data_IF_706870658700
#
_entry.id   IF_706870658700
#
_cell.length_a   1.000
_cell.length_b   1.000
_cell.length_c   1.000
_cell.angle_alpha   90.00
_cell.angle_beta   90.00
_cell.angle_gamma   90.00
#
_symmetry.space_group_name_H-M   'P 1'
#
loop_
_entity.id
_entity.type
_entity.pdbx_description
1 polymer ?
#
# COMPACT_ATOMS: atom_id res chain seq x y z
N UNK A 1 80.10 51.93 -46.17
CA UNK A 1 79.48 51.38 -47.28
C UNK A 1 79.46 49.98 -47.23
N UNK A 2 78.43 49.34 -47.50
CA UNK A 2 77.95 48.38 -48.43
C UNK A 2 78.28 47.01 -48.07
N UNK A 3 77.98 46.01 -48.37
CA UNK A 3 76.40 45.51 -48.13
C UNK A 3 76.12 44.25 -48.19
N UNK A 4 75.13 43.79 -47.08
CA UNK A 4 74.19 42.31 -47.51
C UNK A 4 74.61 41.41 -48.13
N UNK A 5 73.64 40.02 -47.60
CA UNK A 5 73.05 39.05 -48.58
C UNK A 5 74.09 38.08 -48.56
N UNK A 6 73.63 36.59 -48.40
CA UNK A 6 72.66 36.23 -48.63
C UNK A 6 72.58 34.50 -47.96
N UNK A 7 71.81 34.28 -46.96
CA UNK A 7 71.07 32.85 -47.65
C UNK A 7 71.52 31.74 -46.75
N UNK A 8 71.41 30.54 -45.85
CA UNK A 8 70.06 29.78 -46.09
C UNK A 8 69.87 29.09 -44.94
N UNK A 9 68.62 29.56 -44.80
CA UNK A 9 67.51 28.44 -44.38
C UNK A 9 67.78 27.02 -44.85
N UNK A 10 68.00 26.44 -43.11
CA UNK A 10 67.59 24.54 -43.32
C UNK A 10 67.58 24.48 -41.89
N UNK A 11 66.31 24.74 -41.57
CA UNK A 11 65.92 23.44 -40.42
C UNK A 11 64.72 23.56 -41.29
N UNK A 12 65.41 22.08 -41.25
CA UNK A 12 64.47 20.57 -41.33
C UNK A 12 63.53 20.26 -40.92
N UNK A 13 61.62 20.68 -40.81
CA UNK A 13 60.70 20.36 -40.55
C UNK A 13 60.70 19.32 -40.79
N UNK A 14 61.45 17.84 -40.24
CA UNK A 14 60.31 16.78 -40.27
C UNK A 14 58.93 16.98 -39.54
N UNK A 15 57.75 17.16 -40.55
CA UNK A 15 56.53 16.66 -40.32
C UNK A 15 56.77 15.35 -40.29
N UNK A 16 56.31 14.83 -39.15
CA UNK A 16 56.29 13.52 -38.16
C UNK A 16 54.70 13.13 -39.38
N UNK A 17 54.73 12.09 -40.20
CA UNK A 17 53.01 11.54 -40.42
C UNK A 17 52.31 12.09 -39.23
N UNK A 18 50.97 12.41 -39.37
CA UNK A 18 50.23 12.14 -37.90
C UNK A 18 49.68 11.35 -38.15
N UNK A 19 49.97 9.88 -37.58
CA UNK A 19 49.36 8.64 -37.53
C UNK A 19 48.15 9.10 -37.17
N UNK A 20 46.86 9.27 -38.28
CA UNK A 20 45.54 9.35 -38.11
C UNK A 20 45.12 7.69 -37.39
N UNK A 21 45.66 7.48 -36.22
CA UNK A 21 44.42 6.67 -35.33
C UNK A 21 43.12 6.75 -36.36
N UNK A 22 43.35 6.02 -37.47
CA UNK A 22 42.12 5.39 -37.58
C UNK A 22 41.51 4.47 -36.06
N UNK A 23 40.34 5.59 -35.57
CA UNK A 23 39.42 4.72 -34.70
C UNK A 23 38.85 3.75 -35.48
N UNK A 24 39.14 2.82 -36.17
CA UNK A 24 38.51 1.55 -36.90
C UNK A 24 38.13 1.85 -35.55
N UNK A 25 36.28 1.89 -35.83
CA UNK A 25 35.67 1.82 -35.31
C UNK A 25 34.90 0.50 -35.47
N UNK A 26 35.40 -0.25 -34.67
CA UNK A 26 35.34 -1.93 -34.41
C UNK A 26 34.02 -2.15 -34.21
N UNK A 27 33.10 -1.46 -34.92
CA UNK A 27 31.52 -2.47 -34.59
C UNK A 27 31.48 -3.55 -35.13
N UNK A 28 32.14 -4.17 -33.62
CA UNK A 28 31.89 -5.82 -33.85
C UNK A 28 30.52 -5.80 -33.05
N UNK A 29 29.88 -6.73 -34.51
CA UNK A 29 28.25 -6.89 -34.28
C UNK A 29 27.86 -8.09 -33.33
N UNK A 30 27.28 -8.16 -32.25
CA UNK A 30 26.85 -9.37 -31.91
C UNK A 30 26.84 -10.49 -32.39
N UNK A 31 27.62 -11.60 -32.04
CA UNK A 31 28.24 -12.74 -32.69
C UNK A 31 26.62 -13.66 -32.56
N UNK A 32 26.02 -14.10 -33.18
CA UNK A 32 24.82 -15.01 -33.43
C UNK A 32 24.56 -15.98 -31.54
N UNK A 33 25.71 -16.54 -31.28
CA UNK A 33 25.72 -17.02 -29.71
C UNK A 33 25.35 -16.23 -29.10
N UNK A 34 26.08 -14.81 -29.56
CA UNK A 34 25.67 -14.13 -28.03
C UNK A 34 24.62 -13.29 -28.30
N UNK A 35 24.00 -13.23 -29.03
CA UNK A 35 22.23 -12.35 -29.37
C UNK A 35 21.53 -14.09 -28.80
N UNK A 36 22.22 -14.98 -28.83
CA UNK A 36 20.98 -16.54 -28.35
C UNK A 36 21.46 -16.22 -27.07
N UNK A 37 22.37 -15.99 -26.13
CA UNK A 37 22.75 -16.18 -25.06
C UNK A 37 22.09 -14.96 -24.35
N UNK A 38 21.99 -13.65 -24.81
CA UNK A 38 21.79 -12.41 -24.39
C UNK A 38 20.06 -12.75 -24.69
N UNK A 39 19.20 -13.23 -25.33
CA UNK A 39 17.97 -13.44 -25.44
C UNK A 39 17.65 -14.66 -24.55
N UNK A 40 18.16 -15.90 -24.02
CA UNK A 40 18.32 -16.77 -23.55
C UNK A 40 18.03 -16.01 -21.92
N UNK A 41 19.14 -15.11 -21.54
CA UNK A 41 19.40 -14.65 -20.22
C UNK A 41 17.93 -13.37 -19.99
N UNK A 42 17.47 -12.77 -21.11
CA UNK A 42 16.70 -12.37 -20.62
C UNK A 42 15.59 -12.54 -20.82
N UNK A 43 15.00 -13.65 -21.13
CA UNK A 43 13.36 -14.62 -21.25
C UNK A 43 13.82 -15.21 -19.77
N UNK A 44 14.71 -15.37 -19.41
CA UNK A 44 14.98 -15.67 -17.66
C UNK A 44 14.77 -15.11 -16.76
N UNK A 45 15.24 -13.97 -16.79
CA UNK A 45 14.80 -12.69 -15.95
C UNK A 45 13.38 -11.79 -16.01
N UNK A 46 13.49 -11.87 -17.54
CA UNK A 46 11.35 -11.60 -17.30
C UNK A 46 10.11 -12.49 -16.92
N UNK A 47 10.35 -14.02 -16.85
CA UNK A 47 10.14 -14.83 -16.10
C UNK A 47 10.22 -14.46 -14.92
N UNK A 48 11.22 -13.96 -14.13
CA UNK A 48 11.73 -14.01 -12.89
C UNK A 48 11.05 -12.26 -12.33
N UNK A 49 11.14 -11.21 -13.20
CA UNK A 49 10.35 -9.81 -12.60
C UNK A 49 8.82 -10.13 -12.51
N UNK A 50 8.30 -11.01 -13.62
CA UNK A 50 6.67 -11.01 -13.88
C UNK A 50 6.29 -11.95 -12.44
N UNK A 51 7.03 -12.91 -12.19
CA UNK A 51 6.62 -13.82 -10.86
C UNK A 51 6.58 -12.82 -9.43
N UNK A 52 7.98 -11.84 -9.38
CA UNK A 52 8.28 -11.12 -8.11
C UNK A 52 6.85 -10.00 -8.38
N UNK A 53 6.71 -9.40 -9.81
CA UNK A 53 5.61 -8.44 -9.50
C UNK A 53 4.13 -9.10 -9.16
N UNK A 54 3.93 -9.92 -9.91
CA UNK A 54 2.55 -11.15 -8.80
C UNK A 54 2.33 -11.07 -7.59
N UNK A 55 3.74 -11.45 -7.09
CA UNK A 55 3.56 -11.83 -5.44
C UNK A 55 3.58 -10.30 -4.60
N UNK A 56 4.86 -9.49 -5.62
CA UNK A 56 4.45 -8.17 -4.92
C UNK A 56 3.07 -7.49 -4.60
N UNK A 57 2.46 -7.68 -5.86
CA UNK A 57 0.99 -7.15 -5.91
C UNK A 57 -0.05 -7.83 -5.08
N UNK A 58 0.15 -9.00 -4.88
CA UNK A 58 -0.69 -9.96 -3.79
C UNK A 58 -0.06 -9.41 -2.58
N UNK A 59 0.97 -9.33 -2.20
CA UNK A 59 1.39 -8.56 -1.10
C UNK A 59 1.18 -7.19 -0.50
N UNK A 60 0.86 -5.97 -1.58
CA UNK A 60 0.16 -4.89 -1.45
C UNK A 60 -1.24 -5.10 -1.15
N UNK A 61 -1.83 -5.70 -1.64
CA UNK A 61 -3.02 -5.83 -1.64
C UNK A 61 -3.79 -6.51 -0.20
N UNK A 62 -2.81 -7.29 0.27
CA UNK A 62 -2.96 -7.74 1.73
C UNK A 62 -2.59 -6.65 2.56
N UNK A 63 -1.95 -6.09 2.37
CA UNK A 63 -1.47 -5.29 3.07
C UNK A 63 -2.51 -3.68 3.27
N UNK A 64 -3.10 -3.50 2.17
CA UNK A 64 -3.93 -2.30 2.28
C UNK A 64 -5.37 -2.74 2.82
N UNK A 65 -5.59 -4.51 2.60
CA UNK A 65 -6.62 -4.70 3.08
C UNK A 65 -6.88 -4.44 5.19
N UNK A 66 -5.22 -4.83 5.33
CA UNK A 66 -5.13 -5.06 6.69
C UNK A 66 -5.29 -3.00 7.15
N UNK A 67 -4.75 -2.45 6.53
CA UNK A 67 -4.81 -1.35 7.17
C UNK A 67 -6.33 -0.57 6.61
N UNK A 68 -6.97 -1.22 6.07
CA UNK A 68 -8.22 -0.70 6.19
C UNK A 68 -9.22 -1.04 7.45
N UNK A 69 -8.94 -2.79 7.39
CA UNK A 69 -9.52 -3.50 8.57
C UNK A 69 -9.09 -2.96 9.60
N UNK A 70 -8.41 -1.99 9.83
CA UNK A 70 -7.45 -1.05 11.53
C UNK A 70 -8.17 0.05 11.31
N UNK A 71 -8.13 0.89 10.51
CA UNK A 71 -9.14 2.13 10.08
C UNK A 71 -10.48 1.88 10.38
N UNK A 72 -10.94 0.93 9.76
CA UNK A 72 -12.37 0.20 10.61
C UNK A 72 -12.73 -0.10 11.47
N UNK A 73 -12.25 -0.71 12.29
CA UNK A 73 -12.25 -1.07 13.89
C UNK A 73 -11.53 0.28 14.65
N UNK A 74 -10.76 0.77 14.09
CA UNK A 74 -10.57 2.30 14.91
C UNK A 74 -11.60 3.20 15.05
N UNK A 75 -12.62 3.43 13.39
CA UNK A 75 -13.37 4.04 13.51
C UNK A 75 -14.71 3.81 14.31
N UNK A 76 -15.33 2.71 14.49
CA UNK A 76 -15.85 2.11 14.80
C UNK A 76 -15.72 2.36 16.66
N UNK A 77 -14.74 1.72 16.94
CA UNK A 77 -14.13 1.96 18.56
C UNK A 77 -14.58 3.42 18.80
N UNK A 78 -14.17 4.37 18.30
CA UNK A 78 -14.35 5.84 18.52
C UNK A 78 -15.56 6.49 18.34
N UNK A 79 -15.85 6.08 17.75
CA UNK A 79 -17.60 6.11 17.38
C UNK A 79 -18.80 5.77 18.66
N UNK A 80 -18.13 4.41 18.90
CA UNK A 80 -19.22 4.19 19.90
C UNK A 80 -18.51 4.30 21.29
N UNK A 81 -16.96 5.05 21.82
CA UNK A 81 -16.68 5.31 22.83
C UNK A 81 -17.21 7.16 22.93
N UNK A 82 -17.34 7.46 21.89
CA UNK A 82 -17.90 9.27 21.84
C UNK A 82 -19.48 9.17 22.12
N UNK A 83 -19.75 8.02 22.53
CA UNK A 83 -21.39 7.76 22.95
C UNK A 83 -22.27 8.42 21.94
N UNK A 84 -23.06 7.85 21.00
CA UNK A 84 -24.53 7.85 20.69
C UNK A 84 -25.16 9.23 20.44
N UNK A 85 -24.25 9.91 21.39
CA UNK A 85 -25.47 10.76 22.23
C UNK A 85 -24.85 12.67 21.51
N UNK A 86 -23.63 12.55 20.59
CA UNK A 86 -23.38 13.30 19.92
C UNK A 86 -23.74 14.24 18.68
N UNK A 87 -24.86 14.97 18.10
CA UNK A 87 -25.76 15.24 17.53
C UNK A 87 -24.91 15.22 15.96
N UNK A 88 -23.48 15.45 16.05
CA UNK A 88 -22.57 15.22 14.53
C UNK A 88 -22.92 13.80 14.47
N UNK A 89 -22.56 12.68 15.10
CA UNK A 89 -22.77 11.57 14.70
C UNK A 89 -24.56 10.78 14.56
N UNK A 90 -25.18 11.15 14.75
CA UNK A 90 -26.68 11.33 14.37
C UNK A 90 -26.94 11.37 13.06
N UNK A 91 -26.37 12.68 12.63
CA UNK A 91 -26.83 12.80 10.98
C UNK A 91 -25.86 12.35 10.38
N UNK A 92 -24.76 11.21 9.99
CA UNK A 92 -24.33 10.24 9.31
C UNK A 92 -25.04 9.61 9.05
N UNK A 93 -25.70 9.38 7.86
CA UNK A 93 -26.34 8.53 7.41
C UNK A 93 -25.90 6.82 7.12
N UNK A 94 -24.97 7.15 7.82
CA UNK A 94 -23.98 5.60 8.06
C UNK A 94 -23.76 5.24 9.48
N UNK A 95 -24.37 5.98 10.62
CA UNK A 95 -24.04 5.98 11.68
C UNK A 95 -24.63 4.33 11.75
N UNK A 96 -23.62 3.23 11.91
CA UNK A 96 -23.55 1.64 12.54
C UNK A 96 -24.36 1.31 13.47
N UNK A 97 -24.84 2.39 14.63
CA UNK A 97 -25.78 2.11 15.79
C UNK A 97 -26.71 2.93 15.88
N UNK A 98 -27.29 3.67 14.52
CA UNK A 98 -28.94 4.17 14.28
C UNK A 98 -30.04 3.30 14.42
N UNK A 99 -29.38 1.57 14.58
CA UNK A 99 -30.30 0.70 14.91
C UNK A 99 -30.73 0.73 16.44
N UNK A 100 -30.48 1.66 17.40
CA UNK A 100 -30.28 1.46 18.64
C UNK A 100 -29.03 1.13 19.26
N UNK A 101 -29.10 1.23 20.75
CA UNK A 101 -28.17 1.05 21.39
C UNK A 101 -28.21 -0.51 21.31
N UNK A 102 -26.34 -0.80 21.24
CA UNK A 102 -26.01 -2.21 21.11
C UNK A 102 -26.56 -3.27 22.60
N UNK A 103 -27.88 -3.87 22.13
CA UNK A 103 -27.49 -5.21 23.10
C UNK A 103 -26.51 -6.29 23.81
N UNK A 104 -26.22 -6.40 25.39
CA UNK A 104 -25.60 -7.62 25.30
C UNK A 104 -25.87 -8.85 24.92
N UNK A 105 -25.37 -9.56 24.20
CA UNK A 105 -25.32 -11.19 23.40
C UNK A 105 -25.57 -10.46 21.91
N UNK A 106 -26.20 -9.64 21.65
CA UNK A 106 -26.43 -9.64 19.89
C UNK A 106 -25.32 -9.13 19.56
N UNK A 107 -24.93 -9.91 18.42
CA UNK A 107 -23.53 -9.49 16.95
C UNK A 107 -24.44 -8.24 16.20
N UNK A 108 -23.54 -7.49 16.19
CA UNK A 108 -24.51 -6.21 14.76
C UNK A 108 -23.01 -6.68 13.99
N UNK A 109 -23.46 -6.80 12.98
CA UNK A 109 -23.06 -6.96 11.43
C UNK A 109 -22.89 -5.70 10.43
N UNK A 110 -21.49 -5.61 10.42
CA UNK A 110 -21.88 -4.15 9.28
C UNK A 110 -20.47 -4.81 8.11
N UNK A 111 -21.32 -4.22 6.64
CA UNK A 111 -20.46 -4.48 5.79
C UNK A 111 -19.93 -3.53 5.24
N UNK A 112 -18.53 -3.35 4.78
CA UNK A 112 -17.46 -2.42 3.99
C UNK A 112 -16.94 -2.95 2.90
N UNK A 113 -16.92 -1.81 1.74
CA UNK A 113 -15.86 -2.11 0.94
C UNK A 113 -14.91 -1.57 0.89
N UNK A 114 -14.16 -2.04 -0.02
CA UNK A 114 -12.15 -2.11 -0.09
C UNK A 114 -11.83 0.13 0.32
N UNK A 115 -13.21 0.43 0.15
CA UNK A 115 -12.91 2.22 0.75
C UNK A 115 -13.29 2.53 1.48
N UNK A 116 -13.76 1.11 2.57
CA UNK A 116 -14.48 1.88 3.65
C UNK A 116 -15.90 2.36 3.74
N UNK A 117 -16.40 2.04 2.97
CA UNK A 117 -18.08 2.88 2.64
C UNK A 117 -18.93 1.66 3.10
N UNK A 118 -20.12 1.91 4.17
CA UNK A 118 -20.69 0.90 4.48
C UNK A 118 -22.02 0.41 3.50
N UNK A 119 -22.19 -1.23 3.45
CA UNK A 119 -23.05 -1.31 2.13
C UNK A 119 -24.20 -2.26 2.85
N UNK A 120 -24.94 -2.50 2.06
CA UNK A 120 -26.03 -3.71 2.50
C UNK A 120 -25.51 -4.74 2.56
N UNK A 121 -25.86 -5.70 3.45
CA UNK A 121 -25.83 -7.18 3.03
C UNK A 121 -26.06 -8.00 1.66
N UNK A 122 -25.45 -8.88 1.21
CA UNK A 122 -25.42 -9.41 -0.03
C UNK A 122 -24.87 -8.53 -1.31
N UNK A 123 -24.53 -7.17 -0.82
CA UNK A 123 -23.63 -6.70 -1.96
C UNK A 123 -22.33 -7.11 -2.56
N UNK A 124 -21.97 -7.54 -3.42
CA UNK A 124 -20.97 -8.31 -4.43
C UNK A 124 -19.72 -7.23 -3.99
N UNK A 125 -19.48 -5.86 -3.92
CA UNK A 125 -19.30 -5.45 -3.14
C UNK A 125 -17.99 -5.35 -2.07
N UNK A 126 -18.65 -6.53 -1.03
CA UNK A 126 -18.24 -5.99 0.54
C UNK A 126 -16.70 -6.91 0.43
N UNK A 127 -15.63 -6.28 1.27
CA UNK A 127 -14.69 -6.82 0.95
C UNK A 127 -14.34 -7.03 2.56
N UNK A 128 -14.81 -6.39 3.47
CA UNK A 128 -14.72 -6.09 5.14
C UNK A 128 -15.81 -6.34 5.39
N UNK A 129 -15.92 -7.51 6.24
CA UNK A 129 -17.22 -7.18 7.43
C UNK A 129 -17.27 -7.04 8.82
N UNK A 130 -17.21 -5.89 9.59
CA UNK A 130 -17.05 -5.67 10.88
C UNK A 130 -18.39 -6.43 11.75
N UNK A 131 -17.89 -7.34 12.92
CA UNK A 131 -18.78 -7.93 14.01
C UNK A 131 -18.43 -7.40 15.48
N UNK A 132 -19.14 -6.72 15.42
CA UNK A 132 -19.49 -5.68 16.80
C UNK A 132 -20.43 -6.50 17.94
N UNK A 133 -19.49 -7.03 19.37
CA UNK A 133 -20.51 -7.89 20.30
C UNK A 133 -19.99 -7.12 21.41
N UNK A 134 -20.82 -6.44 22.64
CA UNK A 134 -20.73 -6.36 23.64
C UNK A 134 -20.76 -7.48 24.46
N UNK A 135 -20.02 -6.99 25.20
CA UNK A 135 -19.54 -7.95 26.76
C UNK A 135 -20.66 -7.60 27.46
N UNK A 136 -20.85 -8.57 28.27
CA UNK A 136 -21.75 -8.40 29.74
C UNK A 136 -21.23 -7.77 30.61
N UNK A 137 -22.11 -6.87 31.17
CA UNK A 137 -21.45 -5.78 32.37
C UNK A 137 -20.41 -6.37 33.48
N UNK A 138 -19.42 -6.19 33.57
CA UNK A 138 -18.67 -6.84 34.59
C UNK A 138 -19.27 -5.84 35.69
N UNK A 139 -18.34 -6.14 37.15
CA UNK A 139 -18.72 -5.61 38.00
C UNK A 139 -18.14 -4.52 38.52
N UNK A 140 -17.22 -3.88 37.55
CA UNK A 140 -16.16 -2.98 37.37
C UNK A 140 -16.97 -1.61 36.62
N UNK A 141 -18.03 -2.04 36.40
CA UNK A 141 -19.05 -0.51 35.76
C UNK A 141 -18.84 -0.18 34.05
N UNK A 142 -17.93 -0.92 33.35
CA UNK A 142 -17.12 -0.55 32.40
C UNK A 142 -18.15 -1.29 31.43
N UNK A 143 -18.77 -0.70 30.45
CA UNK A 143 -19.27 -1.63 29.17
C UNK A 143 -17.69 -1.81 28.25
N UNK A 144 -17.50 -3.29 27.72
CA UNK A 144 -16.75 -3.40 26.72
C UNK A 144 -17.43 -4.10 25.79
N UNK A 145 -16.57 -3.34 24.23
CA UNK A 145 -17.52 -3.70 23.04
C UNK A 145 -15.93 -4.66 22.32
N UNK A 146 -16.24 -5.70 22.14
CA UNK A 146 -15.27 -6.41 21.03
C UNK A 146 -15.79 -6.25 19.89
N UNK A 147 -14.80 -5.97 18.38
CA UNK A 147 -14.72 -5.62 17.65
C UNK A 147 -13.89 -6.57 16.79
N UNK A 148 -14.69 -7.57 15.72
CA UNK A 148 -13.80 -8.25 15.19
C UNK A 148 -13.79 -8.06 13.59
N UNK A 149 -13.10 -8.13 12.45
CA UNK A 149 -13.02 -7.85 11.56
C UNK A 149 -12.34 -8.66 10.90
N UNK A 150 -13.39 -9.25 10.21
CA UNK A 150 -13.46 -10.67 9.05
C UNK A 150 -13.18 -10.08 7.63
N UNK A 151 -12.64 -10.65 6.86
CA UNK A 151 -12.34 -10.80 5.56
C UNK A 151 -13.55 -11.36 4.62
N UNK A 152 -12.98 -11.59 3.35
CA UNK A 152 -14.28 -12.01 2.86
C UNK A 152 -14.26 -13.42 2.82
N UNK A 153 -13.28 -14.00 3.41
CA UNK A 153 -13.33 -15.74 3.15
C UNK A 153 -13.79 -15.64 4.50
N UNK A 154 -14.06 -14.72 5.55
CA UNK A 154 -14.82 -14.74 6.69
C UNK A 154 -14.05 -15.32 8.05
N UNK A 155 -12.49 -14.97 7.50
CA UNK A 155 -11.34 -14.99 8.49
C UNK A 155 -11.16 -14.27 9.39
N UNK A 156 -10.67 -14.20 10.25
CA UNK A 156 -10.84 -13.09 11.30
C UNK A 156 -8.98 -12.28 10.86
N UNK A 157 -9.37 -11.14 10.63
CA UNK A 157 -8.30 -9.83 9.85
C UNK A 157 -7.50 -9.37 11.24
N UNK A 158 -8.19 -8.72 11.72
CA UNK A 158 -7.95 -8.26 12.78
C UNK A 158 -9.02 -8.23 14.02
N UNK A 159 -8.73 -7.74 15.19
CA UNK A 159 -9.41 -7.50 16.76
C UNK A 159 -9.42 -6.32 17.31
N UNK A 160 -10.32 -5.70 17.62
CA UNK A 160 -10.10 -4.64 18.49
C UNK A 160 -11.24 -4.75 19.79
N UNK A 161 -10.70 -4.22 21.29
CA UNK A 161 -11.70 -4.40 22.08
C UNK A 161 -11.52 -3.19 22.22
N UNK A 162 -12.79 -2.13 22.85
CA UNK A 162 -12.76 -0.95 23.12
C UNK A 162 -13.72 -1.43 24.74
N UNK A 163 -13.41 -0.34 25.47
CA UNK A 163 -14.22 -0.03 26.74
C UNK A 163 -14.59 0.94 27.29
N UNK A 164 -15.23 1.75 27.49
CA UNK A 164 -15.84 2.74 27.82
C UNK A 164 -16.70 2.32 29.61
N UNK A 165 -16.50 3.81 29.83
CA UNK A 165 -17.01 4.19 31.47
C UNK A 165 -18.45 4.09 31.09
N UNK A 166 -19.39 3.57 32.06
CA UNK A 166 -20.86 3.82 31.58
C UNK A 166 -21.23 4.64 32.45
N UNK A 167 -22.14 5.89 32.06
CA UNK A 167 -22.64 7.09 32.65
C UNK A 167 -23.00 6.89 33.94
N UNK A 168 -22.84 7.63 35.04
CA UNK A 168 -23.38 7.20 36.19
C UNK A 168 -24.57 7.83 36.05
N UNK A 169 -25.22 6.54 36.43
CA UNK A 169 -27.10 6.89 36.72
C UNK A 169 -27.20 7.79 37.07
N UNK A 170 -27.27 9.09 37.29
CA UNK A 170 -27.67 9.80 38.17
C UNK A 170 -29.38 9.47 37.82
N UNK A 171 -29.33 9.21 39.70
CA UNK A 171 -30.71 8.79 40.12
C UNK A 171 -31.64 10.21 40.75
N UNK A 172 -32.99 10.66 40.15
CA UNK A 172 -33.72 11.14 40.40
C UNK A 172 -33.92 11.95 41.97
#
# INVERSE_FOLDING_TARGET
MSAQRTRRYSLSRRCAPAKTRSLRNSRRGFTLAEMIAAIALLAVFSVIVVQLFAAAHTLTTRTDRLDNAVLCARNLAEGWQAGLDQPEYSSLADNPFAAGPLQPAQILRLNYTGDLQAVEPGNAQIEITAELKLADRQDTGAEVLQINILGLEGDLVFKLTAARLAPEETAP
#
